data_IF_441236352483
#
_entry.id   IF_441236352483
#
_cell.length_a   1.000
_cell.length_b   1.000
_cell.length_c   1.000
_cell.angle_alpha   90.00
_cell.angle_beta   90.00
_cell.angle_gamma   90.00
#
_symmetry.space_group_name_H-M   'P 1'
#
loop_
_entity.id
_entity.type
_entity.pdbx_description
1 polymer ?
#
# COMPACT_ATOMS: atom_id res chain seq x y z
N UNK A 1 0.28 -25.59 -35.08
CA UNK A 1 0.40 -27.07 -34.59
C UNK A 1 -0.74 -27.42 -33.54
N UNK A 2 -1.00 -28.27 -34.10
CA UNK A 2 -2.27 -29.00 -33.02
C UNK A 2 -1.45 -29.47 -31.83
N UNK A 3 -1.67 -29.30 -30.60
CA UNK A 3 -0.74 -30.23 -29.69
C UNK A 3 -1.88 -31.14 -28.74
N UNK A 4 -2.01 -32.36 -29.36
CA UNK A 4 -2.86 -33.20 -27.78
C UNK A 4 -2.14 -33.33 -26.92
N UNK A 5 -3.43 -33.21 -26.07
CA UNK A 5 -2.77 -33.82 -24.38
C UNK A 5 -4.33 -34.25 -23.62
N UNK A 6 -4.01 -35.02 -22.83
CA UNK A 6 -5.17 -35.57 -22.00
C UNK A 6 -5.14 -34.70 -21.12
N UNK A 7 -4.52 -33.69 -20.26
CA UNK A 7 -4.64 -32.77 -19.54
C UNK A 7 -3.98 -31.48 -19.74
N UNK A 8 -4.64 -30.06 -19.32
CA UNK A 8 -4.15 -28.82 -19.16
C UNK A 8 -4.22 -28.24 -18.47
N UNK A 9 -3.76 -27.75 -17.30
CA UNK A 9 -2.88 -27.08 -16.10
C UNK A 9 -3.06 -25.42 -16.46
N UNK A 10 -3.91 -24.67 -16.02
CA UNK A 10 -3.56 -23.40 -15.99
C UNK A 10 -3.31 -22.56 -14.79
N UNK A 11 -1.78 -22.51 -14.81
CA UNK A 11 -0.87 -21.89 -13.87
C UNK A 11 -1.19 -20.33 -14.36
N UNK A 12 -1.98 -19.25 -14.62
CA UNK A 12 -1.79 -18.02 -15.06
C UNK A 12 -1.64 -16.87 -13.80
N UNK A 13 -1.48 -17.21 -12.64
CA UNK A 13 -1.36 -16.35 -11.67
C UNK A 13 -2.34 -15.36 -11.49
N UNK A 14 -1.78 -14.39 -10.43
CA UNK A 14 -2.92 -13.35 -9.59
C UNK A 14 -2.78 -12.12 -10.55
N UNK A 15 -3.47 -10.90 -10.34
CA UNK A 15 -3.52 -9.58 -10.98
C UNK A 15 -2.75 -8.98 -9.40
N UNK A 16 -2.02 -8.63 -9.30
CA UNK A 16 -1.16 -8.43 -7.70
C UNK A 16 -1.51 -6.31 -7.64
N UNK A 17 -2.15 -6.03 -8.80
CA UNK A 17 -2.52 -4.87 -8.76
C UNK A 17 -3.68 -4.20 -8.25
N UNK A 18 -4.62 -5.29 -8.39
CA UNK A 18 -6.03 -5.03 -7.93
C UNK A 18 -6.58 -5.41 -6.52
N UNK A 19 -5.48 -4.58 -5.36
CA UNK A 19 -6.11 -5.03 -4.68
C UNK A 19 -7.57 -4.91 -3.45
N UNK A 20 -8.64 -3.97 -4.19
CA UNK A 20 -9.70 -4.09 -3.42
C UNK A 20 -10.68 -5.00 -4.42
N UNK A 21 -10.48 -5.29 -5.67
CA UNK A 21 -11.44 -6.02 -6.38
C UNK A 21 -12.63 -7.22 -5.78
N UNK A 22 -13.35 -7.42 -6.20
CA UNK A 22 -14.52 -6.68 -6.92
C UNK A 22 -15.20 -5.07 -5.95
N UNK A 23 -14.95 -5.17 -4.81
CA UNK A 23 -14.98 -3.91 -4.11
C UNK A 23 -15.21 -2.98 -4.41
N UNK A 24 -15.98 -1.93 -4.58
CA UNK A 24 -15.85 -0.60 -4.92
C UNK A 24 -15.74 -0.09 -4.05
N UNK A 25 -15.02 1.07 -3.29
CA UNK A 25 -14.53 2.51 -2.65
C UNK A 25 -15.00 3.51 -3.01
N UNK A 26 -15.78 4.28 -2.15
CA UNK A 26 -15.76 5.72 -2.45
C UNK A 26 -15.62 6.64 -0.95
N UNK A 27 -13.77 7.30 -1.49
CA UNK A 27 -14.10 7.95 -0.86
C UNK A 27 -15.07 9.75 -0.82
N UNK A 28 -13.75 10.70 -0.09
CA UNK A 28 -14.57 11.81 0.03
C UNK A 28 -15.01 12.52 -1.30
N UNK A 29 -15.86 13.07 -1.66
CA UNK A 29 -16.75 14.04 -2.13
C UNK A 29 -17.28 13.46 -3.63
N UNK A 30 -17.51 11.36 -3.33
CA UNK A 30 -17.90 10.93 -4.47
C UNK A 30 -16.45 10.55 -5.51
N UNK A 31 -15.12 10.61 -5.05
CA UNK A 31 -13.93 10.44 -5.68
C UNK A 31 -13.91 8.72 -5.37
N UNK A 32 -14.10 7.49 -6.40
CA UNK A 32 -13.50 6.33 -6.18
C UNK A 32 -12.05 6.27 -5.95
N UNK A 33 -11.87 5.23 -5.17
CA UNK A 33 -10.22 4.55 -4.98
C UNK A 33 -9.90 4.34 -6.06
N UNK A 34 -10.71 3.36 -6.87
CA UNK A 34 -9.88 3.33 -8.67
C UNK A 34 -9.32 4.83 -9.21
N UNK A 35 -10.24 5.52 -9.02
CA UNK A 35 -9.76 6.92 -9.46
C UNK A 35 -8.37 7.56 -8.63
N UNK A 36 -8.44 8.15 -7.23
CA UNK A 36 -7.05 7.92 -6.24
C UNK A 36 -5.82 6.99 -6.67
N UNK A 37 -6.00 5.60 -7.34
CA UNK A 37 -4.83 4.41 -7.52
C UNK A 37 -4.86 4.84 -9.19
N UNK A 38 -4.87 5.38 -9.96
CA UNK A 38 -4.94 5.64 -11.64
C UNK A 38 -3.90 6.94 -11.64
N UNK A 39 -2.30 6.30 -11.97
CA UNK A 39 -2.08 5.64 -13.08
C UNK A 39 -1.79 4.18 -12.38
N UNK A 40 -1.26 4.19 -10.78
CA UNK A 40 -0.69 3.46 -10.25
C UNK A 40 -1.13 3.39 -8.75
N UNK A 41 -1.70 2.21 -8.36
CA UNK A 41 -1.91 2.19 -6.28
C UNK A 41 -0.98 3.01 -5.76
N UNK A 42 -1.08 3.74 -4.64
CA UNK A 42 -0.48 4.72 -3.81
C UNK A 42 -0.96 4.20 -2.57
N UNK A 43 0.00 4.13 -1.32
CA UNK A 43 -0.79 4.20 -0.01
C UNK A 43 0.51 5.28 0.78
N UNK A 44 0.10 5.93 2.20
CA UNK A 44 1.00 6.16 2.70
C UNK A 44 1.38 5.26 4.02
N UNK A 45 2.14 5.12 3.86
CA UNK A 45 3.56 4.13 4.35
C UNK A 45 2.67 2.95 4.47
N UNK A 46 2.17 2.39 2.85
CA UNK A 46 1.33 0.95 2.99
C UNK A 46 0.05 0.73 4.02
N UNK A 47 -0.42 1.66 4.58
CA UNK A 47 -1.75 1.25 5.20
C UNK A 47 -3.00 2.42 5.08
N UNK A 48 -2.56 3.75 4.65
CA UNK A 48 -3.73 4.78 4.33
C UNK A 48 -3.56 5.20 2.80
N UNK A 49 -4.79 6.03 2.92
CA UNK A 49 -5.01 6.34 1.10
C UNK A 49 -5.38 7.21 1.39
N UNK A 50 -4.61 9.06 0.19
CA UNK A 50 -5.15 10.08 1.10
C UNK A 50 -6.90 10.24 0.32
N UNK A 51 -7.54 10.81 0.85
CA UNK A 51 -8.79 11.20 0.37
C UNK A 51 -9.72 10.50 0.56
N UNK A 52 -9.68 9.28 1.35
CA UNK A 52 -10.90 8.22 2.25
C UNK A 52 -10.28 7.74 3.41
N UNK A 53 -11.44 8.82 4.23
CA UNK A 53 -10.99 8.76 5.77
C UNK A 53 -11.34 7.62 6.24
N UNK A 54 -10.67 6.99 7.21
CA UNK A 54 -10.92 5.82 7.98
C UNK A 54 -11.00 4.83 7.50
N UNK A 55 -10.26 4.75 5.94
CA UNK A 55 -9.70 3.56 5.58
C UNK A 55 -8.07 2.74 5.64
N UNK A 56 -8.20 1.71 6.08
CA UNK A 56 -7.01 1.25 6.26
C UNK A 56 -6.97 0.48 6.04
N UNK A 57 -5.39 -0.20 5.04
CA UNK A 57 -4.88 -1.38 4.76
C UNK A 57 -4.15 -2.49 5.34
N UNK A 58 -3.76 -3.72 5.51
CA UNK A 58 -2.77 -4.31 5.67
C UNK A 58 -1.86 -4.99 4.62
N UNK A 59 -1.01 -4.86 4.47
CA UNK A 59 -0.07 -5.18 3.04
C UNK A 59 -1.04 -4.70 2.11
N UNK A 60 -0.79 -3.01 1.89
CA UNK A 60 -1.34 -2.49 1.05
C UNK A 60 -0.34 -2.14 -0.16
N UNK A 61 -0.50 -1.12 -1.01
CA UNK A 61 0.32 -0.72 -2.09
C UNK A 61 1.33 -0.18 -1.71
N UNK A 62 2.79 -0.86 -2.22
CA UNK A 62 3.97 -0.70 -2.17
C UNK A 62 4.56 -1.71 -0.86
N UNK A 63 3.56 -2.54 -0.45
CA UNK A 63 3.94 -4.18 0.07
C UNK A 63 4.69 -4.82 -1.78
N UNK A 64 5.40 -6.25 -0.91
CA UNK A 64 5.73 -6.62 0.17
C UNK A 64 6.59 -6.45 0.88
N UNK A 65 6.94 -6.20 2.53
CA UNK A 65 8.13 -5.75 2.74
C UNK A 65 9.22 -6.30 2.57
N UNK A 66 9.87 -6.51 1.37
CA UNK A 66 11.12 -7.35 1.43
C UNK A 66 10.77 -8.95 1.24
N UNK A 67 11.13 -10.20 1.82
CA UNK A 67 11.29 -11.08 2.38
C UNK A 67 10.84 -11.56 3.51
N UNK A 68 10.33 -10.90 4.24
CA UNK A 68 9.66 -10.70 5.57
C UNK A 68 8.36 -11.34 5.45
N UNK A 69 8.32 -12.02 7.10
CA UNK A 69 6.65 -12.74 7.07
C UNK A 69 5.69 -12.22 6.65
N UNK A 70 4.55 -12.23 6.03
CA UNK A 70 3.69 -11.18 5.66
C UNK A 70 2.50 -10.95 7.05
N UNK A 71 2.51 -12.30 7.86
CA UNK A 71 1.70 -11.95 8.93
C UNK A 71 2.15 -10.89 10.60
N UNK A 72 3.53 -11.06 10.22
CA UNK A 72 4.32 -10.09 11.17
C UNK A 72 4.43 -8.77 10.43
N UNK A 73 4.49 -8.95 9.26
CA UNK A 73 4.24 -6.91 8.68
C UNK A 73 2.63 -6.64 8.88
N UNK A 74 1.88 -7.43 8.86
CA UNK A 74 0.30 -7.24 9.74
C UNK A 74 0.39 -7.18 10.80
N UNK A 75 0.54 -7.38 11.57
CA UNK A 75 0.51 -7.63 13.02
C UNK A 75 1.17 -6.24 13.30
N UNK A 76 2.05 -5.67 13.02
CA UNK A 76 2.83 -4.67 13.75
C UNK A 76 2.41 -3.28 12.20
N UNK A 77 1.52 -3.43 11.34
CA UNK A 77 0.82 -2.28 10.76
C UNK A 77 -1.03 -2.35 11.39
N UNK A 78 -1.32 -3.57 12.11
CA UNK A 78 -2.70 -3.30 13.11
C UNK A 78 -2.08 -2.73 13.83
N UNK A 79 -0.98 -2.68 14.96
CA UNK A 79 -0.62 -2.01 15.81
C UNK A 79 -0.69 -0.90 15.94
N UNK A 80 0.07 -0.10 14.84
CA UNK A 80 -0.63 1.31 14.25
C UNK A 80 -1.74 1.73 13.87
N UNK A 81 -2.19 1.07 13.28
CA UNK A 81 -4.00 1.21 12.33
C UNK A 81 -4.82 1.33 13.88
N UNK A 82 -4.83 0.48 15.19
CA UNK A 82 -5.34 0.82 16.48
C UNK A 82 -4.70 2.29 16.97
N UNK A 83 -3.88 2.77 16.57
CA UNK A 83 -3.34 4.14 17.19
C UNK A 83 -4.36 4.75 16.46
N UNK A 84 -4.46 5.18 15.72
CA UNK A 84 -5.66 5.63 14.66
C UNK A 84 -6.97 5.66 15.11
N UNK A 85 -7.01 4.84 15.24
CA UNK A 85 -8.43 3.93 15.39
C UNK A 85 -8.59 4.69 16.85
N UNK A 86 -7.82 5.26 17.55
CA UNK A 86 -8.15 5.53 18.83
C UNK A 86 -8.49 6.74 19.22
N UNK A 87 -8.07 7.70 18.14
CA UNK A 87 -8.62 8.75 18.10
C UNK A 87 -9.67 9.35 17.70
N UNK A 88 -10.20 8.32 16.66
CA UNK A 88 -11.65 8.01 16.42
C UNK A 88 -12.08 7.54 17.60
N UNK A 89 -11.80 6.56 18.45
CA UNK A 89 -13.08 6.18 19.50
C UNK A 89 -12.85 7.18 20.63
N UNK A 90 -11.58 7.95 20.74
CA UNK A 90 -11.94 9.22 22.32
C UNK A 90 -12.29 10.16 21.11
N UNK A 91 -13.01 10.25 20.31
CA UNK A 91 -13.83 11.91 19.82
C UNK A 91 -12.68 12.77 19.66
N UNK A 92 -11.17 12.28 19.33
CA UNK A 92 -10.55 13.17 19.21
C UNK A 92 -10.07 13.45 17.43
N UNK A 93 -11.30 12.92 16.54
CA UNK A 93 -11.70 13.21 15.51
C UNK A 93 -12.64 12.18 14.84
N UNK A 94 -13.68 12.72 13.91
CA UNK A 94 -14.11 11.84 13.71
C UNK A 94 -13.93 11.26 11.83
N UNK A 95 -13.46 11.99 11.36
CA UNK A 95 -12.29 11.08 10.00
C UNK A 95 -10.71 11.53 10.60
N UNK A 96 -10.26 10.42 9.78
CA UNK A 96 -8.79 10.84 9.91
C UNK A 96 -8.26 10.29 8.44
N UNK A 97 -7.62 10.83 7.57
CA UNK A 97 -7.07 10.64 6.47
C UNK A 97 -5.64 11.03 6.10
N UNK A 98 -4.52 10.49 5.15
CA UNK A 98 -3.00 10.88 5.21
C UNK A 98 -2.99 12.35 4.49
N UNK A 99 -2.05 13.62 4.56
CA UNK A 99 -2.36 14.50 3.65
C UNK A 99 -1.54 13.91 2.40
N UNK A 100 -2.07 14.63 1.50
CA UNK A 100 -1.71 14.21 0.06
C UNK A 100 -0.34 14.28 -0.14
N UNK A 101 0.29 15.55 0.14
CA UNK A 101 1.71 16.13 0.14
C UNK A 101 2.44 15.15 1.52
N UNK A 102 2.05 15.20 2.15
CA UNK A 102 2.73 13.17 3.27
C UNK A 102 2.97 12.33 2.31
N UNK A 103 1.69 11.77 1.72
CA UNK A 103 1.51 10.43 1.16
C UNK A 103 2.61 10.68 -0.17
N UNK A 104 2.41 11.55 -1.14
CA UNK A 104 3.60 12.43 -2.40
C UNK A 104 5.05 12.20 -2.16
N UNK A 105 5.53 13.25 -0.61
CA UNK A 105 6.81 12.97 0.07
C UNK A 105 7.05 11.54 -0.03
N UNK A 106 6.73 10.77 0.86
CA UNK A 106 6.81 9.31 0.82
C UNK A 106 6.85 8.64 -0.38
N UNK A 107 5.86 8.53 -0.99
CA UNK A 107 6.24 7.89 -2.46
C UNK A 107 7.23 8.75 -3.04
N UNK A 108 7.73 9.58 -3.27
CA UNK A 108 8.75 10.04 -3.79
C UNK A 108 10.50 9.71 -2.93
N UNK A 109 10.23 9.25 -2.13
CA UNK A 109 11.37 8.76 -1.24
C UNK A 109 11.32 7.68 -1.86
N UNK A 110 10.24 6.30 -1.20
CA UNK A 110 10.44 5.49 -1.81
C UNK A 110 10.81 5.02 -3.37
N UNK A 111 10.18 5.66 -4.32
CA UNK A 111 10.61 5.24 -5.61
C UNK A 111 12.08 5.56 -6.10
N UNK A 112 12.64 6.85 -5.20
CA UNK A 112 14.59 6.87 -4.82
C UNK A 112 14.90 5.69 -4.71
N UNK A 113 14.54 5.20 -3.25
CA UNK A 113 15.10 4.12 -2.79
C UNK A 113 15.64 2.61 -3.79
N UNK A 114 14.08 2.60 -4.14
CA UNK A 114 13.99 1.46 -5.36
C UNK A 114 14.95 1.11 -6.04
N UNK A 115 15.64 2.07 -6.57
CA UNK A 115 16.23 2.38 -7.27
C UNK A 115 17.44 1.14 -6.96
N UNK A 116 17.98 1.54 -5.79
CA UNK A 116 19.09 0.85 -5.20
C UNK A 116 19.07 -0.43 -4.77
N UNK A 117 17.75 -1.41 -4.82
CA UNK A 117 17.52 -2.27 -4.51
C UNK A 117 17.91 -3.46 -5.72
N UNK A 118 17.76 -4.72 -5.40
CA UNK A 118 17.73 -5.67 -6.35
C UNK A 118 16.24 -6.61 -6.77
N UNK A 119 15.64 -5.74 -6.69
CA UNK A 119 13.99 -5.05 -6.82
C UNK A 119 14.11 -4.23 -8.08
N UNK A 120 14.60 -3.49 -8.65
CA UNK A 120 15.03 -3.03 -9.78
C UNK A 120 15.86 -3.39 -10.64
N UNK A 121 16.50 -4.27 -10.60
CA UNK A 121 17.57 -5.29 -11.20
C UNK A 121 16.78 -6.67 -11.65
N UNK A 122 17.12 -6.59 -13.07
CA UNK A 122 16.82 -7.96 -13.91
C UNK A 122 15.49 -7.94 -14.52
N UNK A 123 14.64 -9.16 -15.14
CA UNK A 123 13.68 -9.46 -15.53
C UNK A 123 12.29 -8.87 -15.39
N UNK A 124 11.39 -8.29 -16.41
CA UNK A 124 9.94 -8.46 -16.09
C UNK A 124 9.36 -8.91 -15.14
N UNK A 125 9.15 -8.40 -14.04
CA UNK A 125 8.43 -9.29 -12.73
C UNK A 125 7.03 -8.44 -12.19
N UNK A 126 6.30 -9.30 -11.73
CA UNK A 126 4.98 -8.71 -11.01
C UNK A 126 5.26 -7.57 -10.34
N UNK A 127 6.44 -7.30 -9.69
CA UNK A 127 6.84 -5.99 -8.64
C UNK A 127 6.57 -4.88 -9.68
N UNK A 128 7.19 -4.55 -10.69
CA UNK A 128 7.27 -3.36 -11.65
C UNK A 128 6.12 -3.06 -12.33
N UNK A 129 5.84 -1.76 -12.14
CA UNK A 129 4.85 -1.15 -12.97
C UNK A 129 5.55 -0.38 -14.14
N UNK A 130 4.46 -0.04 -15.24
CA UNK A 130 5.04 0.44 -16.31
C UNK A 130 5.95 1.38 -16.83
N UNK A 131 6.03 2.26 -15.23
CA UNK A 131 7.41 3.29 -14.97
C UNK A 131 8.85 2.69 -14.75
N UNK A 132 8.68 1.14 -14.19
CA UNK A 132 10.22 0.65 -13.78
C UNK A 132 9.75 0.67 -12.52
N UNK A 133 9.04 0.86 -11.78
CA UNK A 133 9.06 1.33 -10.36
C UNK A 133 9.12 0.14 -9.67
N UNK A 134 9.50 -1.16 -8.52
CA UNK A 134 8.95 -2.27 -7.80
C UNK A 134 8.07 -1.33 -7.03
N UNK A 135 6.68 -2.17 -6.98
CA UNK A 135 5.77 -2.18 -5.61
C UNK A 135 6.01 -2.90 -4.33
N UNK A 136 7.15 -2.66 -4.24
CA UNK A 136 7.82 -3.14 -2.65
C UNK A 136 8.11 -2.14 -1.72
N UNK A 137 8.40 -2.16 -0.37
CA UNK A 137 9.24 -1.62 0.28
C UNK A 137 10.87 -1.87 0.07
N UNK A 138 11.37 -1.13 -0.14
CA UNK A 138 12.69 -0.72 -0.28
C UNK A 138 13.68 -0.49 0.94
N UNK A 139 13.04 -0.53 2.17
CA UNK A 139 14.00 -0.70 3.01
C UNK A 139 14.27 -1.43 4.14
N UNK A 140 14.89 -1.32 5.20
CA UNK A 140 15.17 -3.04 5.64
C UNK A 140 13.98 -2.97 6.83
N UNK A 141 13.51 -3.91 7.28
CA UNK A 141 12.65 -4.20 8.51
C UNK A 141 12.80 -3.42 9.94
N UNK A 142 13.57 -2.83 10.25
CA UNK A 142 13.81 -2.37 11.00
C UNK A 142 13.67 -0.71 11.12
N UNK A 143 13.87 0.00 9.69
CA UNK A 143 12.67 1.35 9.58
C UNK A 143 11.52 0.97 9.58
N UNK A 144 10.58 -0.34 8.71
CA UNK A 144 9.45 -0.47 8.54
C UNK A 144 9.17 -0.75 10.38
N UNK A 145 9.71 -1.37 11.18
CA UNK A 145 8.60 -1.60 12.65
C UNK A 145 9.25 0.28 13.31
N UNK A 146 10.04 0.93 12.84
CA UNK A 146 10.51 2.41 13.37
C UNK A 146 8.94 3.46 12.88
N UNK A 147 8.53 2.98 11.51
CA UNK A 147 7.74 3.86 11.09
C UNK A 147 6.15 3.18 11.34
N UNK A 148 6.30 2.00 11.68
CA UNK A 148 5.03 1.42 12.69
C UNK A 148 4.63 1.49 13.58
N UNK A 149 5.79 2.37 14.56
CA UNK A 149 5.45 1.93 15.68
C UNK A 149 4.64 3.09 16.35
N UNK A 150 5.06 4.19 15.59
CA UNK A 150 3.48 4.97 15.84
C UNK A 150 3.23 6.25 14.87
N UNK A 151 2.09 6.76 14.31
CA UNK A 151 1.14 7.39 13.42
C UNK A 151 2.12 9.36 13.27
N UNK A 152 2.75 9.46 12.76
CA UNK A 152 2.99 10.78 12.56
C UNK A 152 1.84 11.55 12.53
N UNK A 153 1.43 12.22 13.40
CA UNK A 153 -0.24 12.80 13.22
C UNK A 153 0.01 14.15 12.72
N UNK A 154 1.29 14.65 12.41
CA UNK A 154 1.75 16.13 11.30
C UNK A 154 1.28 15.47 10.07
N UNK A 155 1.24 14.50 9.42
CA UNK A 155 1.28 13.99 8.56
C UNK A 155 -0.26 13.82 8.22
N UNK A 156 -1.55 13.73 8.79
CA UNK A 156 -2.94 13.57 9.17
C UNK A 156 -3.46 14.87 8.80
N UNK A 157 -4.64 14.63 8.39
CA UNK A 157 -5.96 15.36 8.58
C UNK A 157 -6.63 14.72 9.52
N UNK A 158 -6.89 15.26 10.99
CA UNK A 158 -8.37 15.55 11.21
C UNK A 158 -9.20 16.27 11.21
N UNK A 159 -10.43 15.65 10.60
CA UNK A 159 -11.60 16.58 10.83
C UNK A 159 -12.68 16.10 12.10
N UNK A 160 -13.02 16.63 12.71
CA UNK A 160 -13.86 16.95 13.89
C UNK A 160 -15.32 16.88 13.58
#
# INVERSE_FOLDING_TARGET
RLHELDVLVLATGFKTDRFMRPIEVIGRNGVSLDSVWSPRPRAYQTVTVPGVPNFFMLNGPSSPVGNFPLIEVAEVQMSYILQLVELLRTQRCREITPLEAATARYDKERVAATKNTVWATGCSSWYIDADGVPAAWPWTIERFYAEMAAPNLADYEPVN
#
